data_IF_624475794064
#
_entry.id   IF_624475794064
#
_cell.length_a   1.000
_cell.length_b   1.000
_cell.length_c   1.000
_cell.angle_alpha   90.00
_cell.angle_beta   90.00
_cell.angle_gamma   90.00
#
_symmetry.space_group_name_H-M   'P 1'
#
loop_
_entity.id
_entity.type
_entity.pdbx_description
1 polymer ?
#
# COMPACT_ATOMS: atom_id res chain seq x y z
N UNK A 1 6.36 7.69 8.19
CA UNK A 1 7.38 6.63 7.15
C UNK A 1 6.71 7.24 5.89
N UNK A 2 7.91 6.58 4.95
CA UNK A 2 7.73 7.11 3.23
C UNK A 2 7.74 5.21 3.05
N UNK A 3 6.57 4.77 2.24
CA UNK A 3 6.76 3.82 1.58
C UNK A 3 6.62 3.99 0.31
N UNK A 4 7.66 3.59 -0.76
CA UNK A 4 7.95 4.19 -2.22
C UNK A 4 7.94 2.68 -2.64
N UNK A 5 7.61 1.88 -4.04
CA UNK A 5 7.82 1.31 -5.04
C UNK A 5 7.33 1.34 -6.41
N UNK A 6 7.53 0.52 -7.28
CA UNK A 6 7.34 0.03 -8.70
C UNK A 6 6.28 -0.88 -8.62
N UNK A 7 5.29 -0.26 -9.02
CA UNK A 7 3.67 -1.19 -9.15
C UNK A 7 3.55 -1.43 -10.96
N UNK A 8 3.12 -2.55 -11.25
CA UNK A 8 2.78 -2.92 -12.49
C UNK A 8 1.42 -3.87 -11.94
N UNK A 9 0.22 -2.76 -12.46
CA UNK A 9 -1.33 -3.79 -12.11
C UNK A 9 -1.94 -3.82 -13.56
N UNK A 10 -1.71 -5.76 -13.56
CA UNK A 10 -2.24 -6.28 -14.41
C UNK A 10 -3.38 -6.29 -14.90
N UNK A 11 -3.74 -6.81 -13.82
CA UNK A 11 -5.89 -6.81 -13.36
C UNK A 11 -6.43 -6.80 -11.79
N UNK A 12 -7.12 -6.10 -12.08
CA UNK A 12 -7.83 -5.82 -10.40
C UNK A 12 -7.04 -5.04 -9.65
N UNK A 13 -6.58 -5.49 -8.65
CA UNK A 13 -5.97 -4.29 -7.26
C UNK A 13 -4.40 -4.63 -7.28
N UNK A 14 -3.83 -3.05 -6.93
CA UNK A 14 -2.61 -3.66 -6.47
C UNK A 14 -2.82 -3.37 -4.73
N UNK A 15 -2.65 -4.22 -3.82
CA UNK A 15 -3.00 -4.03 -2.59
C UNK A 15 -1.52 -3.57 -1.52
N UNK A 16 -1.22 -2.59 -1.16
CA UNK A 16 -0.32 -2.44 -0.05
C UNK A 16 -0.77 -2.19 1.06
N UNK A 17 0.04 -3.31 2.67
CA UNK A 17 -0.33 -3.11 3.72
C UNK A 17 0.59 -2.11 4.69
N UNK A 18 0.74 -1.71 5.53
CA UNK A 18 1.21 -0.86 6.25
C UNK A 18 0.90 -0.35 7.68
N UNK A 19 1.63 -0.12 8.62
CA UNK A 19 1.12 -0.30 9.79
C UNK A 19 0.43 -1.39 10.72
N UNK A 20 1.00 -2.33 10.23
CA UNK A 20 0.49 -3.82 10.67
C UNK A 20 0.79 -4.12 11.92
N UNK A 21 0.08 -4.30 12.79
CA UNK A 21 0.74 -5.10 14.10
C UNK A 21 0.12 -6.58 13.99
N UNK A 22 -0.77 -6.64 13.42
CA UNK A 22 -1.07 -8.28 13.16
C UNK A 22 -2.57 -7.76 12.27
N UNK A 23 -2.85 -9.20 11.87
CA UNK A 23 -3.76 -9.43 11.03
C UNK A 23 -5.48 -8.55 11.72
N UNK A 24 -5.66 -8.38 12.74
CA UNK A 24 -6.13 -7.28 13.13
C UNK A 24 -6.33 -5.98 13.56
N UNK A 25 -5.06 -5.83 12.65
CA UNK A 25 -4.76 -4.12 13.36
C UNK A 25 -4.26 -3.90 12.25
N UNK A 26 -4.32 -3.79 11.38
CA UNK A 26 -3.43 -2.94 9.72
C UNK A 26 -4.19 -2.10 8.69
N UNK A 27 -3.78 -0.80 8.30
CA UNK A 27 -4.32 -0.34 7.16
C UNK A 27 -3.77 -0.92 5.73
N UNK A 28 -4.84 -1.00 4.98
CA UNK A 28 -4.60 -1.79 3.34
C UNK A 28 -4.83 -0.71 2.56
N UNK A 29 -4.18 -0.32 1.65
CA UNK A 29 -4.53 0.52 0.76
C UNK A 29 -4.40 -0.60 -0.89
N UNK A 30 -5.44 0.22 -1.02
CA UNK A 30 -5.54 -0.86 -2.68
C UNK A 30 -5.73 0.53 -3.99
N UNK A 31 -5.08 0.34 -4.68
CA UNK A 31 -5.10 0.94 -6.27
C UNK A 31 -6.14 0.19 -6.95
N UNK A 32 -7.51 0.80 -6.93
CA UNK A 32 -8.60 -0.47 -7.38
C UNK A 32 -8.81 0.23 -9.00
N UNK A 33 -8.86 -0.97 -9.94
CA UNK A 33 -9.11 -0.63 -11.49
C UNK A 33 -10.35 -2.10 -11.97
N UNK A 34 -10.77 -2.52 -10.60
CA UNK A 34 -12.27 -3.59 -11.21
C UNK A 34 -13.54 -3.51 -12.14
N UNK A 35 -13.79 -3.96 -12.89
CA UNK A 35 -14.50 -3.99 -14.01
C UNK A 35 -16.16 -3.32 -13.59
N UNK A 36 -16.27 -3.64 -12.23
CA UNK A 36 -17.58 -3.02 -11.43
C UNK A 36 -17.59 -2.01 -10.84
N UNK A 37 -16.25 -1.20 -11.38
CA UNK A 37 -15.90 0.04 -10.37
C UNK A 37 -16.13 0.89 -12.20
N UNK A 38 -16.68 2.41 -11.62
CA UNK A 38 -16.96 3.15 -12.87
C UNK A 38 -15.64 4.20 -13.25
N UNK A 39 -14.84 4.12 -12.65
CA UNK A 39 -13.63 4.53 -12.35
C UNK A 39 -12.40 4.09 -11.44
N UNK A 40 -11.26 3.99 -12.05
CA UNK A 40 -9.91 4.07 -10.85
C UNK A 40 -10.00 4.75 -9.33
N UNK A 41 -10.19 4.12 -8.42
CA UNK A 41 -10.62 4.63 -7.06
C UNK A 41 -8.96 4.29 -5.91
N UNK A 42 -8.79 4.89 -4.84
CA UNK A 42 -7.83 4.24 -3.98
C UNK A 42 -9.14 3.62 -2.94
N UNK A 43 -9.24 2.33 -2.40
CA UNK A 43 -10.04 1.62 -1.24
C UNK A 43 -8.91 1.49 -0.32
N UNK A 44 -9.44 1.93 0.63
CA UNK A 44 -8.90 2.30 1.88
C UNK A 44 -9.80 1.19 2.86
N UNK A 45 -8.65 0.27 3.23
CA UNK A 45 -9.33 -1.23 4.62
C UNK A 45 -8.35 -0.88 5.86
N UNK A 46 -8.92 -0.45 6.39
CA UNK A 46 -8.49 -0.53 8.31
C UNK A 46 -9.41 -1.56 8.78
N UNK A 47 -7.90 -2.26 9.40
CA UNK A 47 -8.48 -3.37 10.51
C UNK A 47 -8.05 -2.56 12.06
N UNK A 48 -9.18 -2.51 12.81
CA UNK A 48 -9.07 -2.05 13.91
C UNK A 48 -9.54 -3.36 15.27
N UNK A 49 -9.08 -4.02 15.45
CA UNK A 49 -9.30 -5.23 16.48
C UNK A 49 -10.20 -6.02 15.42
N UNK A 50 -10.02 -6.32 14.50
CA UNK A 50 -10.92 -7.44 13.56
C UNK A 50 -12.02 -6.53 12.94
N UNK A 51 -12.28 -5.02 13.39
CA UNK A 51 -13.45 -5.02 12.92
C UNK A 51 -13.13 -4.01 11.45
N UNK A 52 -13.31 -4.39 10.79
CA UNK A 52 -12.86 -3.28 8.96
C UNK A 52 -13.85 -2.11 8.91
N UNK A 53 -12.74 -1.10 8.58
CA UNK A 53 -14.03 0.35 8.35
C UNK A 53 -13.21 0.47 6.81
N UNK A 54 -13.74 0.93 5.85
CA UNK A 54 -13.84 0.67 4.41
C UNK A 54 -14.04 2.30 3.54
N UNK A 55 -13.47 2.52 2.79
CA UNK A 55 -13.61 4.08 2.47
C UNK A 55 -12.97 3.78 1.20
N UNK A 56 -13.76 4.75 -0.26
CA UNK A 56 -12.75 5.00 -1.33
C UNK A 56 -12.85 6.04 -1.75
N UNK A 57 -11.81 6.85 -2.33
CA UNK A 57 -11.55 8.13 -2.82
C UNK A 57 -11.28 7.34 -4.28
N UNK A 58 -12.22 8.00 -5.33
CA UNK A 58 -12.27 8.14 -6.94
C UNK A 58 -11.13 8.97 -7.16
N UNK A 59 -10.74 8.09 -8.04
CA UNK A 59 -8.89 9.07 -8.72
C UNK A 59 -9.05 9.52 -10.10
N UNK A 60 -10.03 8.72 -10.58
CA UNK A 60 -10.54 9.36 -12.14
C UNK A 60 -10.37 10.70 -12.39
N UNK A 61 -10.35 11.70 -11.90
CA UNK A 61 -9.96 13.04 -12.68
C UNK A 61 -8.02 12.98 -12.54
N UNK A 62 -7.76 12.31 -12.43
CA UNK A 62 -5.99 12.32 -12.37
C UNK A 62 -5.74 10.85 -13.44
N UNK A 63 -6.16 9.71 -13.34
CA UNK A 63 -5.78 8.77 -14.19
C UNK A 63 -7.58 7.71 -14.42
N UNK A 64 -7.33 7.21 -15.75
CA UNK A 64 -8.34 6.61 -16.52
C UNK A 64 -7.82 4.89 -15.97
N UNK A 65 -8.81 3.80 -16.16
CA UNK A 65 -8.40 2.39 -15.57
C UNK A 65 -7.01 1.78 -16.72
N UNK A 66 -7.18 2.69 -17.49
CA UNK A 66 -5.86 2.17 -19.44
C UNK A 66 -4.83 2.89 -19.55
N UNK A 67 -4.85 3.93 -17.83
CA UNK A 67 -3.59 4.67 -17.76
C UNK A 67 -3.10 4.04 -16.56
N UNK A 68 -3.16 3.18 -15.83
CA UNK A 68 -2.96 2.41 -15.04
C UNK A 68 -2.96 0.68 -15.18
N UNK A 69 -3.24 0.41 -15.99
CA UNK A 69 -3.09 -1.04 -16.35
C UNK A 69 -2.00 -1.11 -17.40
N UNK A 70 -1.34 -2.59 -17.27
CA UNK A 70 -0.71 -3.06 -18.08
C UNK A 70 0.64 -2.09 -18.13
N UNK A 71 1.31 -0.96 -17.55
CA UNK A 71 1.99 -0.16 -17.36
C UNK A 71 2.34 0.23 -15.75
N UNK A 72 3.48 0.21 -15.49
CA UNK A 72 5.02 0.91 -14.70
C UNK A 72 4.28 1.78 -13.92
N UNK A 73 4.58 2.13 -12.79
CA UNK A 73 3.67 3.24 -12.08
C UNK A 73 4.81 3.46 -10.74
N UNK A 74 5.16 4.46 -10.22
CA UNK A 74 5.71 4.89 -8.98
C UNK A 74 4.40 4.78 -7.90
N UNK A 75 4.49 4.48 -6.89
CA UNK A 75 3.80 4.49 -5.79
C UNK A 75 4.45 4.88 -4.73
N UNK A 76 4.12 5.57 -3.95
CA UNK A 76 4.32 6.46 -2.62
C UNK A 76 2.96 6.33 -1.75
N UNK A 77 3.89 5.98 -0.45
CA UNK A 77 2.17 6.08 1.17
C UNK A 77 3.84 7.04 1.40
N UNK A 78 2.91 8.31 2.14
CA UNK A 78 3.48 8.61 3.24
C UNK A 78 2.58 8.70 4.23
N UNK A 79 3.06 8.43 5.49
CA UNK A 79 2.40 8.22 6.59
C UNK A 79 3.17 9.43 7.71
N UNK A 80 2.79 10.04 8.09
CA UNK A 80 3.23 11.18 8.96
C UNK A 80 2.20 12.01 10.00
N UNK A 81 2.72 12.48 10.91
CA UNK A 81 1.68 13.24 12.13
C UNK A 81 0.09 12.62 12.19
N UNK A 82 -0.26 11.56 11.55
CA UNK A 82 -1.49 11.05 11.69
C UNK A 82 -2.23 11.22 10.20
N UNK A 83 -1.53 11.37 9.48
CA UNK A 83 -1.58 12.09 8.28
C UNK A 83 -1.53 10.94 7.18
N UNK A 84 -2.05 9.91 6.50
CA UNK A 84 -1.41 9.28 5.18
C UNK A 84 -1.82 9.90 3.93
N UNK A 85 -1.07 10.05 3.03
CA UNK A 85 -1.29 10.68 1.47
C UNK A 85 -0.64 9.54 0.73
N UNK A 86 -1.43 9.33 -0.24
CA UNK A 86 -0.68 9.06 -1.84
C UNK A 86 -0.70 9.37 -2.87
N UNK A 87 0.61 8.94 -3.62
CA UNK A 87 1.13 9.60 -4.87
C UNK A 87 1.24 8.22 -5.89
N UNK A 88 0.66 8.75 -6.86
CA UNK A 88 0.89 7.51 -8.07
C UNK A 88 1.37 8.32 -9.02
N UNK A 89 2.84 8.11 -9.65
CA UNK A 89 3.91 8.91 -10.74
C UNK A 89 3.95 10.48 -9.71
N UNK A 90 4.30 10.92 -8.71
CA UNK A 90 4.03 12.18 -8.15
C UNK A 90 2.82 12.83 -8.01
N UNK A 91 1.80 12.45 -8.53
CA UNK A 91 0.42 12.78 -8.08
C UNK A 91 0.01 12.48 -7.15
N UNK A 92 -0.49 13.98 -6.02
CA UNK A 92 -1.06 13.10 -4.93
C UNK A 92 -2.66 12.93 -5.01
N UNK A 93 -2.81 11.55 -4.75
CA UNK A 93 -4.41 11.42 -5.95
C UNK A 93 -5.10 11.05 -3.92
N UNK A 94 -4.66 10.79 -2.97
CA UNK A 94 -5.45 10.28 -1.95
C UNK A 94 -4.97 11.19 -0.66
N UNK A 95 -5.89 11.29 0.31
CA UNK A 95 -5.60 12.14 1.56
C UNK A 95 -6.40 11.55 2.56
N UNK A 96 -5.79 10.86 3.99
CA UNK A 96 -6.47 10.34 5.07
C UNK A 96 -6.09 11.05 6.35
N UNK A 97 -6.90 11.18 6.99
CA UNK A 97 -6.16 11.60 8.40
C UNK A 97 -6.57 10.58 9.35
N UNK A 98 -5.83 9.56 10.00
CA UNK A 98 -5.82 8.94 11.12
C UNK A 98 -6.64 10.06 12.38
N UNK A 99 -7.83 10.05 12.64
CA UNK A 99 -8.68 10.53 13.41
C UNK A 99 -8.61 9.82 15.09
N UNK A 100 -8.23 8.77 15.17
CA UNK A 100 -8.12 7.60 16.20
C UNK A 100 -6.78 7.01 16.66
N UNK A 101 -6.10 7.61 15.95
CA UNK A 101 -4.38 7.61 16.56
C UNK A 101 -4.54 6.10 16.17
N UNK A 102 -4.90 5.34 15.19
CA UNK A 102 -4.64 4.14 15.14
C UNK A 102 -3.58 3.96 14.26
N UNK A 103 -2.68 4.62 13.47
CA UNK A 103 -1.90 4.81 12.42
C UNK A 103 -0.70 4.30 13.64
N UNK A 104 0.35 3.24 13.39
CA UNK A 104 1.49 3.01 14.43
C UNK A 104 2.78 2.50 13.40
N UNK A 105 3.87 2.20 14.23
CA UNK A 105 5.49 1.86 13.30
C UNK A 105 4.51 0.18 13.33
N UNK A 106 4.78 -0.50 12.18
CA UNK A 106 4.39 -1.59 12.26
C UNK A 106 5.20 -2.44 10.88
N UNK A 107 4.67 -3.60 10.59
CA UNK A 107 5.36 -4.40 9.26
C UNK A 107 4.32 -3.37 8.06
N UNK A 108 5.59 -3.90 6.72
CA UNK A 108 4.65 -3.69 5.38
C UNK A 108 4.14 -4.82 4.98
N UNK A 109 3.35 -4.83 3.79
CA UNK A 109 3.25 -6.14 3.25
C UNK A 109 2.38 -5.81 1.37
N UNK A 110 2.18 -6.81 1.23
CA UNK A 110 1.66 -7.01 -0.04
C UNK A 110 0.17 -7.93 0.03
N UNK A 111 -0.90 -7.69 -0.45
CA UNK A 111 -1.83 -8.56 -1.27
C UNK A 111 -2.12 -8.63 -2.79
N UNK A 112 -2.44 -10.24 -2.85
CA UNK A 112 -2.80 -10.46 -3.97
C UNK A 112 -4.33 -11.45 -3.71
N UNK A 113 -5.25 -11.23 -3.92
CA UNK A 113 -7.07 -11.49 -3.62
C UNK A 113 -7.27 -12.41 -5.09
N UNK A 114 -7.53 -13.64 -4.72
CA UNK A 114 -8.22 -14.83 -5.83
C UNK A 114 -9.71 -14.92 -5.27
N UNK A 115 -10.33 -14.32 -5.40
CA UNK A 115 -11.90 -15.05 -5.67
C UNK A 115 -12.98 -15.73 -6.84
N UNK A 116 -14.03 -16.14 -6.09
CA UNK A 116 -14.57 -16.41 -7.58
C UNK A 116 -14.54 -15.70 -8.97
N UNK A 117 -14.60 -14.62 -8.77
CA UNK A 117 -14.54 -13.86 -10.25
C UNK A 117 -13.54 -12.76 -10.34
N UNK A 118 -12.76 -12.79 -9.70
CA UNK A 118 -11.42 -12.07 -9.49
C UNK A 118 -10.47 -12.20 -9.35
N UNK A 119 -9.17 -11.88 -9.96
CA UNK A 119 -7.67 -12.55 -10.01
C UNK A 119 -7.30 -10.53 -10.03
N UNK A 120 -6.82 -10.60 -8.95
CA UNK A 120 -5.93 -9.41 -9.01
C UNK A 120 -4.54 -9.95 -8.90
N UNK A 121 -4.24 -9.13 -10.22
CA UNK A 121 -2.59 -9.79 -10.67
C UNK A 121 -1.60 -8.13 -10.27
N UNK A 122 -0.64 -8.18 -9.78
CA UNK A 122 -0.03 -6.89 -9.68
C UNK A 122 1.71 -7.42 -9.38
N UNK A 123 2.57 -6.54 -9.85
CA UNK A 123 4.00 -6.79 -9.60
C UNK A 123 4.51 -5.53 -8.80
N UNK A 124 5.08 -5.92 -7.94
CA UNK A 124 5.64 -5.18 -6.85
C UNK A 124 7.34 -5.37 -7.66
N UNK A 125 7.89 -3.61 -7.64
CA UNK A 125 9.33 -3.69 -7.40
C UNK A 125 10.25 -2.58 -6.85
N UNK A 126 11.32 -2.80 -6.98
CA UNK A 126 11.81 -1.45 -6.09
C UNK A 126 11.83 -1.30 -4.62
N UNK A 127 11.26 -1.85 -4.08
CA UNK A 127 10.68 -1.47 -2.65
C UNK A 127 11.60 -0.65 -1.65
N UNK A 128 11.15 0.42 -1.71
CA UNK A 128 12.13 1.56 -0.30
C UNK A 128 10.90 1.93 0.69
N UNK A 129 11.55 1.89 2.25
CA UNK A 129 10.86 2.06 3.13
C UNK A 129 11.94 2.78 4.20
N UNK A 130 11.43 4.10 4.02
CA UNK A 130 12.33 5.10 5.27
C UNK A 130 11.35 5.77 6.36
N UNK A 131 12.05 5.48 7.45
CA UNK A 131 11.17 5.79 8.50
C UNK A 131 11.90 7.53 8.91
N UNK A 132 11.28 7.97 9.42
CA UNK A 132 11.70 9.42 10.10
C UNK A 132 12.31 9.31 11.51
N UNK A 133 13.14 9.48 12.40
CA UNK A 133 13.08 10.04 13.36
C UNK A 133 13.84 10.73 13.78
N UNK A 134 13.01 11.39 15.43
CA UNK A 134 12.99 12.55 15.77
C UNK A 134 14.44 12.49 16.30
N UNK A 135 16.01 13.52 16.23
CA UNK A 135 16.55 13.57 16.92
C UNK A 135 17.04 14.96 16.94
N UNK A 136 16.23 15.46 18.51
CA UNK A 136 16.66 16.52 19.30
C UNK A 136 15.43 17.51 18.44
N UNK A 137 15.94 18.46 18.01
CA UNK A 137 15.08 19.41 16.74
C UNK A 137 15.02 18.97 15.43
N UNK A 138 15.75 17.90 15.01
CA UNK A 138 16.19 18.18 13.90
C UNK A 138 14.91 16.50 13.27
N UNK A 139 14.31 16.30 12.30
CA UNK A 139 14.13 15.34 11.77
C UNK A 139 15.13 14.29 11.12
N UNK A 140 15.51 12.99 11.03
CA UNK A 140 16.45 12.37 10.25
C UNK A 140 15.38 11.41 9.43
N UNK A 141 15.65 11.14 8.10
CA UNK A 141 15.59 10.24 7.60
C UNK A 141 16.32 9.28 7.18
N UNK A 142 16.18 7.62 7.60
CA UNK A 142 16.76 6.86 7.28
C UNK A 142 16.12 5.85 6.62
N UNK A 143 16.89 4.80 5.77
CA UNK A 143 16.22 3.72 4.33
C UNK A 143 16.27 2.50 5.83
N UNK A 144 15.21 1.79 6.13
CA UNK A 144 15.02 1.00 6.71
C UNK A 144 15.12 -0.27 6.12
N UNK A 145 14.62 -0.23 4.77
CA UNK A 145 14.48 -1.35 4.18
C UNK A 145 14.45 -0.90 2.59
N UNK A 146 15.48 -1.52 1.78
CA UNK A 146 15.44 -1.38 0.09
C UNK A 146 15.42 -3.28 -0.53
N UNK A 147 14.45 -3.15 -1.58
CA UNK A 147 14.31 -4.57 -2.11
C UNK A 147 14.25 -4.37 -3.34
N UNK A 148 14.78 -4.95 -4.56
CA UNK A 148 14.72 -4.94 -5.69
C UNK A 148 14.78 -6.34 -6.97
N UNK A 149 15.08 -7.34 -5.83
CA UNK A 149 14.36 -8.56 -5.97
C UNK A 149 15.13 -8.99 -6.90
N UNK A 150 16.79 -8.20 -7.17
CA UNK A 150 17.40 -8.93 -7.76
C UNK A 150 18.64 -10.09 -7.58
N UNK A 151 18.37 -9.88 -5.91
CA UNK A 151 18.97 -11.45 -5.93
C UNK A 151 18.51 -12.39 -5.29
N UNK A 152 19.07 -14.10 -5.14
CA UNK A 152 18.23 -15.28 -5.08
C UNK A 152 17.42 -15.30 -3.79
N UNK A 153 18.11 -14.13 -2.51
CA UNK A 153 17.37 -14.44 -1.17
C UNK A 153 16.50 -12.86 -1.02
N UNK A 154 15.64 -12.54 -0.82
CA UNK A 154 14.40 -10.97 -0.57
C UNK A 154 14.72 -11.16 0.73
N UNK A 155 14.76 -10.05 1.46
CA UNK A 155 14.79 -9.48 2.23
C UNK A 155 13.21 -9.58 2.78
N UNK A 156 12.54 -9.74 1.95
CA UNK A 156 10.81 -10.32 2.45
C UNK A 156 9.91 -11.73 2.53
N UNK A 157 9.57 -11.88 3.44
CA UNK A 157 9.08 -13.36 3.87
C UNK A 157 7.73 -13.78 3.85
N UNK A 158 7.08 -14.42 2.38
CA UNK A 158 5.83 -14.61 2.65
C UNK A 158 5.67 -15.57 3.41
N UNK A 159 4.38 -15.11 3.95
CA UNK A 159 3.36 -15.59 5.58
C UNK A 159 2.00 -16.35 4.60
N UNK A 160 1.74 -17.49 4.96
CA UNK A 160 0.55 -17.59 4.32
C UNK A 160 -0.46 -17.90 5.51
N UNK A 161 -1.07 -17.14 4.93
CA UNK A 161 -2.93 -16.20 5.74
C UNK A 161 -3.94 -17.15 5.17
N UNK A 162 -5.05 -17.48 5.25
CA UNK A 162 -5.95 -17.86 4.53
C UNK A 162 -6.67 -16.61 3.99
N UNK A 163 -6.66 -15.53 4.33
CA UNK A 163 -7.10 -14.43 3.39
C UNK A 163 -6.06 -13.47 3.15
N UNK A 164 -4.99 -13.35 2.79
CA UNK A 164 -4.15 -12.56 2.27
C UNK A 164 -2.44 -13.07 2.44
N UNK A 165 -1.89 -13.48 1.91
CA UNK A 165 0.06 -13.23 2.20
C UNK A 165 0.42 -11.80 2.43
N UNK A 166 1.05 -12.00 3.95
CA UNK A 166 1.71 -11.00 4.20
C UNK A 166 3.39 -11.00 4.21
N UNK A 167 3.82 -10.75 3.20
CA UNK A 167 5.47 -10.67 3.37
C UNK A 167 6.05 -9.30 4.49
N UNK A 168 6.52 -10.36 5.45
CA UNK A 168 7.22 -9.20 6.66
C UNK A 168 8.62 -9.78 6.71
N UNK A 169 9.22 -8.62 7.01
CA UNK A 169 10.45 -8.41 6.83
C UNK A 169 11.15 -8.58 8.53
#
# INVERSE_FOLDING_TARGET
MLLEMDVTLTSGNASVLFGARDASNVFMWSVNTLDNEKEPLIRRHIYDRGRLQSSDTPIGKFFTKSDLLNKEHHLAIEAKDGVVKTYIDKVLVDTYTDTDSKLSNGYIGFRAFRGNNTNETAMFDNIVLTEYEQKGDKEEAKVVLKEDFEKPQSLLKAEKSYLWEVIVN
#
